data_IF_198056569664
#
_entry.id   IF_198056569664
#
_cell.length_a   1.000
_cell.length_b   1.000
_cell.length_c   1.000
_cell.angle_alpha   90.00
_cell.angle_beta   90.00
_cell.angle_gamma   90.00
#
_symmetry.space_group_name_H-M   'P 1'
#
loop_
_entity.id
_entity.type
_entity.pdbx_description
1 polymer ?
#
# COMPACT_ATOMS: atom_id res chain seq x y z
N UNK A 1 24.92 17.54 72.44
CA UNK A 1 23.47 16.46 71.71
C UNK A 1 22.79 17.05 70.42
N UNK A 2 22.35 16.03 69.43
CA UNK A 2 22.04 16.23 68.57
C UNK A 2 22.46 16.37 67.61
N UNK A 3 22.54 15.52 66.03
CA UNK A 3 22.01 15.19 64.98
C UNK A 3 22.66 15.66 63.43
N UNK A 4 23.41 14.39 63.25
CA UNK A 4 24.62 14.48 62.24
C UNK A 4 23.85 13.39 61.22
N UNK A 5 23.18 11.96 61.32
CA UNK A 5 22.48 10.56 61.09
C UNK A 5 21.68 10.42 60.61
N UNK A 6 21.05 11.41 60.19
CA UNK A 6 19.56 11.22 59.35
C UNK A 6 19.62 10.71 58.01
N UNK A 7 19.89 11.76 57.61
CA UNK A 7 19.73 12.02 56.23
C UNK A 7 20.50 11.18 55.46
N UNK A 8 21.62 10.66 55.55
CA UNK A 8 22.63 9.16 54.54
C UNK A 8 21.99 8.30 54.71
N UNK A 9 21.47 7.83 55.82
CA UNK A 9 20.93 6.61 55.62
C UNK A 9 19.58 6.42 55.33
N UNK A 10 18.48 7.62 55.27
CA UNK A 10 17.55 7.97 54.22
C UNK A 10 17.53 7.85 52.63
N UNK A 11 18.74 8.28 52.45
CA UNK A 11 19.23 8.12 50.76
C UNK A 11 19.66 6.72 50.20
N UNK A 12 20.87 6.35 51.44
CA UNK A 12 20.92 4.80 50.83
C UNK A 12 19.83 3.37 51.33
N UNK A 13 18.81 4.00 51.57
CA UNK A 13 17.37 3.33 52.05
C UNK A 13 16.59 3.38 50.79
N UNK A 14 16.69 4.77 50.19
CA UNK A 14 15.64 4.68 48.96
C UNK A 14 16.53 4.47 48.04
N UNK A 15 17.81 4.25 47.77
CA UNK A 15 18.12 3.89 46.62
C UNK A 15 18.56 2.03 46.75
N UNK A 16 18.59 1.37 47.98
CA UNK A 16 18.12 -0.12 48.37
C UNK A 16 17.00 -0.03 47.67
N UNK A 17 15.81 0.57 47.97
CA UNK A 17 14.49 -0.19 47.59
C UNK A 17 14.38 -0.08 46.18
N UNK A 18 14.78 0.73 45.67
CA UNK A 18 14.87 1.05 44.19
C UNK A 18 15.51 0.63 43.36
N UNK A 19 16.16 -0.24 43.44
CA UNK A 19 17.77 -1.01 43.17
C UNK A 19 16.65 -2.54 43.27
N UNK A 20 16.15 -2.83 44.35
CA UNK A 20 14.87 -3.64 44.77
C UNK A 20 13.98 -3.55 43.91
N UNK A 21 13.39 -2.74 43.93
CA UNK A 21 12.10 -2.66 42.76
C UNK A 21 12.65 -2.99 41.63
N UNK A 22 13.45 -2.54 41.07
CA UNK A 22 13.71 -2.75 39.64
C UNK A 22 14.55 -4.14 39.40
N UNK A 23 14.62 -4.45 40.38
CA UNK A 23 15.15 -6.19 39.90
C UNK A 23 13.94 -7.01 40.55
N UNK A 24 12.82 -7.02 40.92
CA UNK A 24 11.76 -7.37 40.87
C UNK A 24 10.68 -7.49 39.75
N UNK A 25 10.63 -6.32 39.11
CA UNK A 25 10.20 -6.02 38.05
C UNK A 25 10.86 -6.32 36.83
N UNK A 26 12.19 -6.55 37.12
CA UNK A 26 13.10 -7.25 36.42
C UNK A 26 13.39 -9.15 35.61
N UNK A 27 12.54 -9.26 36.75
CA UNK A 27 12.01 -11.03 37.28
C UNK A 27 10.89 -11.15 37.10
N UNK A 28 10.20 -10.65 36.95
CA UNK A 28 8.70 -11.03 37.00
C UNK A 28 7.59 -11.05 35.75
N UNK A 29 8.53 -11.01 34.39
CA UNK A 29 8.29 -11.45 33.20
C UNK A 29 8.66 -12.89 32.84
N UNK A 30 7.55 -13.47 33.49
CA UNK A 30 6.99 -15.01 32.88
C UNK A 30 7.40 -15.33 31.50
N UNK A 31 7.92 -16.07 30.34
CA UNK A 31 8.28 -16.27 29.02
C UNK A 31 6.62 -16.19 28.69
N UNK A 32 6.23 -15.44 27.64
CA UNK A 32 5.11 -15.57 27.02
C UNK A 32 5.30 -16.35 25.14
N UNK A 33 4.41 -16.76 25.20
CA UNK A 33 3.98 -17.23 23.62
C UNK A 33 3.78 -15.75 23.18
N UNK A 34 4.75 -15.96 21.78
CA UNK A 34 4.48 -14.58 20.67
C UNK A 34 4.46 -14.43 19.19
N UNK A 35 4.61 -13.57 18.68
CA UNK A 35 4.30 -13.77 17.20
C UNK A 35 5.79 -12.57 16.80
N UNK A 36 6.84 -13.71 16.29
CA UNK A 36 7.77 -12.36 15.36
C UNK A 36 7.50 -12.70 13.59
N UNK A 37 7.54 -11.58 13.87
CA UNK A 37 7.82 -11.01 12.12
C UNK A 37 9.11 -10.67 11.65
N UNK A 38 9.46 -11.02 10.57
CA UNK A 38 10.23 -11.06 9.45
C UNK A 38 9.86 -10.38 8.35
N UNK A 39 10.60 -9.35 7.40
CA UNK A 39 10.43 -9.19 6.26
C UNK A 39 11.60 -9.44 5.12
N UNK A 40 11.34 -9.45 4.07
CA UNK A 40 12.16 -9.31 2.96
C UNK A 40 11.74 -8.51 1.70
N UNK A 41 12.76 -7.92 1.46
CA UNK A 41 14.17 -6.91 1.67
C UNK A 41 13.11 -6.54 3.36
N UNK A 42 14.09 -6.22 4.27
CA UNK A 42 13.80 -5.36 5.53
C UNK A 42 13.16 -4.43 5.16
N UNK A 43 11.91 -3.93 5.56
CA UNK A 43 10.72 -3.01 5.52
C UNK A 43 11.23 -1.64 5.35
N UNK A 44 12.52 -1.29 6.29
CA UNK A 44 12.87 0.11 5.95
C UNK A 44 13.67 0.50 5.08
N UNK A 45 13.84 -0.84 4.14
CA UNK A 45 14.08 0.00 2.60
C UNK A 45 13.30 -0.92 1.38
N UNK A 46 11.97 -1.03 1.83
CA UNK A 46 10.85 -0.77 1.12
C UNK A 46 10.72 0.47 0.87
N UNK A 47 9.75 0.99 -0.26
CA UNK A 47 9.23 2.07 -0.52
C UNK A 47 7.41 1.64 -1.26
N UNK A 48 6.70 2.57 -0.99
CA UNK A 48 5.26 2.30 -1.17
C UNK A 48 5.18 2.42 -2.82
N UNK A 49 3.84 1.35 -3.54
CA UNK A 49 3.77 1.67 -4.89
C UNK A 49 3.43 3.36 -5.02
N UNK A 50 4.43 3.67 -6.24
CA UNK A 50 4.63 4.94 -6.45
C UNK A 50 2.94 4.96 -7.72
N UNK A 51 1.90 5.84 -7.46
CA UNK A 51 1.13 6.03 -8.29
C UNK A 51 1.23 6.39 -9.90
N UNK A 52 2.60 7.12 -9.78
CA UNK A 52 2.75 7.73 -11.05
C UNK A 52 4.14 6.79 -12.10
N UNK A 53 4.27 5.48 -11.38
CA UNK A 53 5.55 4.38 -12.04
C UNK A 53 5.17 3.75 -13.34
N UNK A 54 3.60 4.13 -13.79
CA UNK A 54 3.59 4.04 -15.45
C UNK A 54 4.95 4.58 -16.23
N UNK A 55 5.09 3.64 -17.08
CA UNK A 55 6.33 3.57 -18.10
C UNK A 55 5.88 5.15 -19.14
N UNK A 56 4.95 6.00 -18.84
CA UNK A 56 5.13 7.13 -19.61
C UNK A 56 5.19 8.92 -18.68
N UNK A 57 4.90 8.26 -17.38
CA UNK A 57 5.16 9.26 -16.51
C UNK A 57 6.23 9.37 -15.13
N UNK A 58 6.56 7.71 -15.19
CA UNK A 58 8.04 7.84 -13.87
C UNK A 58 8.51 6.59 -14.41
N UNK A 59 9.02 5.51 -13.84
CA UNK A 59 10.38 4.54 -13.66
C UNK A 59 10.43 3.53 -14.75
N UNK A 60 8.53 3.29 -14.59
CA UNK A 60 8.20 1.81 -15.52
C UNK A 60 8.92 0.51 -14.63
N UNK A 61 9.32 0.56 -13.68
CA UNK A 61 10.47 -0.12 -12.39
C UNK A 61 8.92 -0.02 -11.44
N UNK A 62 8.15 -1.11 -11.12
CA UNK A 62 7.55 -1.66 -10.10
C UNK A 62 8.74 -2.17 -8.84
N UNK A 63 8.41 -2.03 -7.79
CA UNK A 63 9.20 -2.70 -6.67
C UNK A 63 8.56 -3.99 -6.60
N UNK A 64 9.14 -5.21 -6.22
CA UNK A 64 8.88 -6.26 -5.65
C UNK A 64 8.22 -6.10 -4.45
N UNK A 65 6.78 -7.28 -4.29
CA UNK A 65 6.46 -6.95 -3.01
C UNK A 65 7.55 -7.59 -2.11
N UNK A 66 7.06 -7.10 -0.76
CA UNK A 66 7.60 -7.60 0.48
C UNK A 66 6.83 -8.20 1.20
N UNK A 67 7.81 -9.70 1.01
CA UNK A 67 8.04 -10.75 1.56
C UNK A 67 7.39 -10.61 3.29
N UNK A 68 6.29 -11.31 4.15
CA UNK A 68 5.98 -10.76 5.41
C UNK A 68 6.07 -12.60 6.10
N UNK A 69 7.30 -12.98 6.44
CA UNK A 69 7.23 -14.03 7.57
C UNK A 69 6.59 -14.09 9.18
N UNK A 70 5.61 -14.74 9.15
CA UNK A 70 5.10 -14.94 10.59
C UNK A 70 5.30 -15.94 11.28
N UNK A 71 6.00 -15.78 12.58
CA UNK A 71 6.08 -17.39 12.98
C UNK A 71 4.89 -17.08 14.70
N UNK A 72 4.32 -18.33 14.82
CA UNK A 72 4.10 -18.04 16.09
C UNK A 72 4.98 -19.01 16.98
N UNK A 73 5.05 -18.15 18.26
CA UNK A 73 6.47 -18.73 18.89
C UNK A 73 5.70 -18.93 20.50
N UNK A 74 6.11 -20.37 20.98
CA UNK A 74 5.55 -20.61 22.51
C UNK A 74 6.40 -20.23 23.73
N UNK A 75 6.63 -20.09 24.58
CA UNK A 75 6.63 -19.43 26.10
C UNK A 75 8.72 -19.75 25.40
N UNK A 76 8.99 -20.56 25.64
CA UNK A 76 10.64 -21.51 25.31
C UNK A 76 10.97 -20.65 23.88
N UNK A 77 10.49 -20.35 22.86
CA UNK A 77 10.51 -19.85 21.72
C UNK A 77 10.44 -21.05 20.66
N UNK A 78 9.71 -22.25 21.24
CA UNK A 78 9.83 -23.03 20.41
C UNK A 78 8.51 -23.10 19.07
N UNK A 79 8.47 -23.32 17.82
CA UNK A 79 7.19 -22.75 16.65
C UNK A 79 6.26 -23.85 17.28
N UNK A 80 4.85 -23.17 17.23
CA UNK A 80 3.31 -23.60 17.90
C UNK A 80 3.06 -24.06 16.11
N UNK A 81 3.09 -25.45 16.07
CA UNK A 81 2.97 -26.62 14.82
C UNK A 81 0.99 -26.54 15.03
N UNK A 82 0.74 -26.51 13.91
CA UNK A 82 -0.53 -26.89 13.14
C UNK A 82 -1.50 -25.61 14.30
N UNK A 83 -0.93 -24.41 13.65
CA UNK A 83 -1.52 -23.45 14.17
C UNK A 83 -2.58 -22.80 12.95
N UNK A 84 -3.51 -22.00 13.18
CA UNK A 84 -4.41 -21.49 12.07
C UNK A 84 -4.33 -20.18 12.66
N UNK A 85 -3.43 -19.06 11.84
CA UNK A 85 -3.30 -17.73 11.53
C UNK A 85 -4.10 -17.01 10.76
N UNK A 86 -4.81 -15.84 11.29
CA UNK A 86 -5.87 -15.31 10.70
C UNK A 86 -4.73 -13.81 11.05
N UNK A 87 -4.53 -12.95 9.79
CA UNK A 87 -3.74 -12.39 9.24
C UNK A 87 -4.53 -10.51 8.49
N UNK A 88 -4.99 -10.08 9.73
CA UNK A 88 -5.47 -8.67 9.22
C UNK A 88 -4.43 -7.60 9.10
N UNK A 89 -4.28 -7.01 7.85
CA UNK A 89 -3.04 -5.98 7.90
C UNK A 89 -3.67 -4.63 7.64
N UNK A 90 -4.18 -3.88 8.02
CA UNK A 90 -4.15 -2.53 8.19
C UNK A 90 -3.62 -1.54 8.05
N UNK A 91 -4.03 -0.47 6.86
CA UNK A 91 -3.48 0.78 6.39
C UNK A 91 -3.24 2.16 7.28
N UNK A 92 -1.87 2.59 7.30
CA UNK A 92 -1.83 3.88 8.38
C UNK A 92 -3.44 4.89 8.19
N UNK A 93 -3.32 5.58 9.58
CA UNK A 93 -4.91 6.50 9.85
C UNK A 93 -4.40 7.34 8.67
N UNK A 94 -5.96 8.08 8.59
CA UNK A 94 -5.89 9.41 7.32
C UNK A 94 -4.82 10.53 8.06
N UNK A 95 -4.25 10.87 7.52
CA UNK A 95 -3.72 12.57 7.64
C UNK A 95 -4.20 13.28 6.81
N UNK A 96 -5.28 14.01 7.23
CA UNK A 96 -5.77 15.14 6.49
C UNK A 96 -5.06 16.61 6.31
N UNK A 97 -4.09 16.37 6.74
CA UNK A 97 -3.28 17.94 6.21
C UNK A 97 -2.16 17.45 5.10
N UNK A 98 -1.42 16.21 4.94
CA UNK A 98 0.06 15.34 4.46
C UNK A 98 -0.81 14.37 4.05
N UNK A 99 -2.00 13.93 3.35
CA UNK A 99 -2.52 12.36 2.80
C UNK A 99 -0.66 12.29 1.89
N UNK A 100 -1.17 10.70 1.71
CA UNK A 100 -0.73 9.33 0.75
C UNK A 100 -0.94 9.93 -0.49
N UNK A 101 -0.46 8.90 -2.18
CA UNK A 101 -1.26 8.91 -3.37
C UNK A 101 -2.51 8.63 -3.16
N UNK A 102 -3.02 7.75 -2.21
CA UNK A 102 -4.05 7.43 -2.58
C UNK A 102 -5.01 7.45 -1.38
N UNK A 103 -5.12 8.69 -0.81
CA UNK A 103 -6.05 9.01 0.42
C UNK A 103 -7.05 8.27 0.68
N UNK A 104 -8.10 7.33 -0.22
CA UNK A 104 -9.07 6.41 -0.18
C UNK A 104 -8.85 5.34 0.59
N UNK A 105 -7.81 4.77 1.04
CA UNK A 105 -7.14 3.30 1.20
C UNK A 105 -6.42 3.49 2.48
N UNK A 106 -6.44 5.30 3.39
CA UNK A 106 -5.82 5.23 4.19
C UNK A 106 -7.09 5.38 5.47
N UNK A 107 -6.92 4.23 6.83
CA UNK A 107 -7.48 3.59 7.75
C UNK A 107 -8.36 2.67 7.53
N UNK A 108 -8.18 1.63 6.44
CA UNK A 108 -8.95 0.86 5.91
C UNK A 108 -8.09 -0.56 5.96
N UNK A 109 -8.51 -1.61 6.00
CA UNK A 109 -8.32 -3.06 5.84
C UNK A 109 -7.08 -3.61 4.30
N UNK A 110 -6.64 -3.57 4.31
CA UNK A 110 -6.05 -4.33 3.00
C UNK A 110 -5.47 -5.10 2.77
N UNK A 111 -5.42 -6.21 3.79
CA UNK A 111 -5.70 -7.89 3.74
C UNK A 111 -6.68 -8.54 4.41
N UNK A 112 -7.05 -9.34 4.72
CA UNK A 112 -7.79 -9.88 5.87
C UNK A 112 -7.55 -11.51 5.20
N UNK A 113 -6.77 -12.51 5.60
CA UNK A 113 -6.40 -13.59 5.37
C UNK A 113 -6.93 -14.38 6.30
N UNK A 114 -6.62 -15.99 6.10
CA UNK A 114 -6.61 -17.12 7.29
C UNK A 114 -6.91 -18.15 6.69
N UNK A 115 -5.32 -18.56 7.48
CA UNK A 115 -4.69 -20.27 6.70
C UNK A 115 -4.34 -21.11 8.20
N UNK A 116 -4.37 -22.44 7.36
CA UNK A 116 -3.68 -23.18 8.46
C UNK A 116 -2.33 -23.38 8.06
N UNK A 117 -1.65 -23.33 9.01
CA UNK A 117 -0.01 -23.44 9.22
C UNK A 117 0.42 -24.57 9.64
N UNK A 118 0.84 -25.67 9.10
CA UNK A 118 0.76 -26.78 9.81
C UNK A 118 2.40 -26.95 10.61
N UNK A 119 3.32 -25.97 10.39
CA UNK A 119 4.57 -26.01 10.62
C UNK A 119 4.67 -24.29 11.80
N UNK A 120 3.57 -23.91 12.09
CA UNK A 120 3.52 -22.78 12.81
C UNK A 120 4.35 -21.40 12.11
N UNK A 121 4.29 -21.50 10.74
CA UNK A 121 5.13 -20.42 9.67
C UNK A 121 3.91 -19.60 8.50
N UNK A 122 3.93 -18.78 8.59
CA UNK A 122 2.63 -18.14 7.63
C UNK A 122 3.64 -17.12 7.17
N UNK A 123 3.65 -17.41 5.41
CA UNK A 123 4.66 -16.33 4.48
C UNK A 123 3.48 -15.66 3.23
N UNK A 124 3.53 -14.21 3.18
CA UNK A 124 2.91 -13.95 2.11
C UNK A 124 3.84 -13.18 1.53
N UNK A 125 3.03 -12.43 0.17
CA UNK A 125 3.97 -11.18 -0.17
C UNK A 125 2.91 -10.31 -0.71
N UNK A 126 3.23 -8.94 0.01
CA UNK A 126 2.33 -7.88 -0.20
C UNK A 126 3.41 -6.50 -1.04
N UNK A 127 2.34 -5.63 -1.54
CA UNK A 127 2.64 -4.65 -2.21
C UNK A 127 1.97 -3.77 -0.97
N UNK A 128 2.79 -2.60 -0.78
CA UNK A 128 2.31 -1.91 0.59
C UNK A 128 2.27 -0.08 -0.21
N UNK A 129 0.88 -0.01 -0.77
CA UNK A 129 0.31 1.03 -1.50
C UNK A 129 0.61 2.84 -0.89
N UNK A 130 0.95 2.67 0.34
CA UNK A 130 1.29 4.24 0.80
C UNK A 130 2.32 4.09 1.91
N UNK A 131 3.03 4.78 2.51
CA UNK A 131 3.93 5.51 3.55
C UNK A 131 3.23 5.57 5.12
N UNK A 132 3.44 5.08 5.98
CA UNK A 132 3.54 5.23 7.12
C UNK A 132 2.99 4.00 8.10
N UNK A 133 2.48 3.77 8.99
CA UNK A 133 2.75 2.91 10.02
C UNK A 133 1.30 1.79 10.31
N UNK A 134 1.41 0.70 9.70
CA UNK A 134 0.38 -0.16 8.91
C UNK A 134 0.78 -0.96 10.44
N UNK A 135 -0.84 -1.27 11.03
CA UNK A 135 -0.67 -2.55 11.95
C UNK A 135 -1.43 -3.92 11.12
N UNK A 136 -0.48 -4.46 12.15
CA UNK A 136 -0.84 -6.19 11.03
C UNK A 136 -1.39 -6.80 12.66
N UNK A 137 -2.79 -7.07 12.67
CA UNK A 137 -3.60 -7.91 13.40
C UNK A 137 -3.41 -9.56 13.32
N UNK A 138 -2.71 -10.12 14.26
CA UNK A 138 -1.87 -11.63 14.38
C UNK A 138 -3.06 -12.49 15.01
N UNK A 139 -4.08 -13.24 14.93
CA UNK A 139 -4.59 -14.16 15.63
C UNK A 139 -4.22 -15.53 15.54
N UNK A 140 -3.91 -15.89 16.72
CA UNK A 140 -3.36 -17.72 16.16
C UNK A 140 -4.32 -18.68 17.18
N UNK A 141 -4.76 -19.64 16.28
CA UNK A 141 -5.58 -20.71 17.27
C UNK A 141 -5.19 -21.98 16.96
N UNK A 142 -5.14 -23.06 17.76
CA UNK A 142 -4.64 -24.01 17.62
C UNK A 142 -6.02 -25.22 16.42
N UNK A 143 -5.28 -25.99 15.80
CA UNK A 143 -6.47 -26.35 14.74
C UNK A 143 -6.83 -27.47 15.16
N UNK A 144 -6.09 -28.08 16.23
CA UNK A 144 -6.52 -28.90 17.53
C UNK A 144 -6.85 -28.21 18.92
N UNK A 145 -7.86 -28.35 19.28
CA UNK A 145 -8.79 -27.60 20.06
C UNK A 145 -7.64 -28.30 21.23
N UNK A 146 -6.99 -27.37 22.48
CA UNK A 146 -6.03 -27.73 23.23
C UNK A 146 -4.87 -27.75 23.29
N UNK A 147 -4.45 -27.81 21.94
CA UNK A 147 -2.99 -28.08 21.57
C UNK A 147 -1.94 -26.86 22.10
N UNK A 148 -2.36 -25.66 22.00
CA UNK A 148 -1.86 -24.62 22.70
C UNK A 148 -2.68 -23.50 22.72
N UNK A 149 -2.93 -22.42 24.27
CA UNK A 149 -3.45 -21.14 24.49
C UNK A 149 -3.51 -20.31 23.48
N UNK A 150 -4.44 -19.73 22.40
CA UNK A 150 -4.29 -18.92 21.65
C UNK A 150 -3.73 -17.92 22.23
N UNK A 151 -3.43 -16.62 20.52
CA UNK A 151 -2.31 -16.01 20.69
C UNK A 151 -2.68 -14.61 20.09
N UNK A 152 -2.81 -13.51 20.77
CA UNK A 152 -3.40 -12.19 19.73
C UNK A 152 -2.35 -11.40 19.86
N UNK A 153 -1.95 -10.79 18.87
CA UNK A 153 -1.13 -9.72 18.96
C UNK A 153 -0.84 -8.51 17.81
N UNK A 154 -0.71 -7.33 17.91
CA UNK A 154 -0.63 -6.21 17.06
C UNK A 154 0.50 -6.16 16.65
N UNK A 155 1.25 -6.29 15.29
CA UNK A 155 2.76 -6.25 14.97
C UNK A 155 2.27 -4.62 14.15
N UNK A 156 3.74 -4.07 14.64
CA UNK A 156 3.47 -2.74 13.59
C UNK A 156 4.67 -2.58 12.37
N UNK A 157 4.14 -2.15 10.94
CA UNK A 157 5.48 -2.19 10.38
C UNK A 157 5.36 -0.73 9.95
N UNK A 158 6.39 -0.06 9.96
CA UNK A 158 6.54 1.14 9.17
C UNK A 158 7.49 1.39 7.88
N UNK A 159 6.36 1.27 7.08
CA UNK A 159 7.17 1.70 5.50
C UNK A 159 7.21 3.21 5.27
N UNK A 160 8.60 3.27 4.95
CA UNK A 160 9.31 5.13 4.68
C UNK A 160 8.84 5.63 3.50
N UNK A 161 8.83 6.76 3.70
CA UNK A 161 8.50 7.75 2.41
C UNK A 161 9.19 7.44 1.12
N UNK A 162 9.47 7.49 0.10
CA UNK A 162 10.35 7.85 -0.88
C UNK A 162 11.38 9.08 -0.89
N UNK A 163 12.54 8.64 -0.80
CA UNK A 163 13.82 9.62 -0.56
C UNK A 163 13.69 10.37 -2.13
N UNK A 164 13.32 9.99 -3.38
CA UNK A 164 13.01 11.17 -4.20
C UNK A 164 12.22 12.11 -4.13
N UNK A 165 11.19 11.73 -3.57
CA UNK A 165 9.76 12.22 -3.34
C UNK A 165 10.66 13.79 -2.66
N UNK A 166 10.92 13.33 -0.80
CA UNK A 166 11.89 13.83 -0.28
C UNK A 166 12.99 15.18 -0.96
N UNK A 167 13.53 14.90 -1.94
CA UNK A 167 14.28 15.68 -2.28
C UNK A 167 14.06 16.35 -3.14
N UNK A 168 12.88 15.63 -4.23
CA UNK A 168 12.60 17.13 -5.28
C UNK A 168 11.19 18.06 -4.44
N UNK A 169 10.86 17.52 -3.77
CA UNK A 169 9.72 18.41 -3.11
C UNK A 169 10.17 20.27 -2.76
N UNK A 170 11.10 19.76 -1.86
CA UNK A 170 11.49 21.56 -1.57
C UNK A 170 12.37 21.90 -2.95
N UNK A 171 12.35 21.50 -3.93
CA UNK A 171 12.96 22.27 -5.24
C UNK A 171 11.59 23.13 -5.51
N UNK A 172 10.31 21.95 -6.00
CA UNK A 172 9.12 22.57 -6.27
C UNK A 172 8.46 23.70 -5.05
N UNK A 173 8.86 23.24 -4.09
CA UNK A 173 8.70 24.80 -3.30
C UNK A 173 9.13 26.19 -3.51
N UNK A 174 10.74 25.57 -3.81
CA UNK A 174 11.33 26.86 -3.87
C UNK A 174 11.14 27.77 -5.31
N UNK A 175 10.73 26.92 -6.60
CA UNK A 175 10.43 27.37 -7.31
C UNK A 175 9.29 28.15 -7.44
N UNK A 176 7.99 28.01 -7.09
CA UNK A 176 6.57 28.68 -6.60
C UNK A 176 6.63 29.34 -5.94
N UNK A 177 8.21 29.79 -4.90
CA UNK A 177 8.22 31.04 -4.13
C UNK A 177 9.18 31.66 -5.25
N UNK A 178 10.16 31.62 -6.00
CA UNK A 178 10.88 32.65 -7.28
C UNK A 178 9.76 32.96 -8.38
N UNK A 179 8.76 32.18 -8.32
CA UNK A 179 7.80 32.49 -9.22
C UNK A 179 6.95 33.34 -8.65
N UNK A 180 6.53 33.11 -7.40
CA UNK A 180 5.85 34.40 -6.74
C UNK A 180 6.47 35.35 -6.34
N UNK A 181 7.69 35.29 -6.01
CA UNK A 181 8.90 36.44 -5.99
C UNK A 181 8.55 37.31 -6.96
N UNK A 182 9.17 36.82 -8.34
CA UNK A 182 9.43 37.72 -9.63
C UNK A 182 7.81 38.40 -10.19
N UNK A 183 6.92 37.45 -9.53
CA UNK A 183 5.90 38.05 -10.03
C UNK A 183 5.45 39.64 -9.09
N UNK A 184 5.25 39.34 -7.94
CA UNK A 184 5.41 40.56 -6.89
C UNK A 184 6.12 41.59 -7.26
N UNK A 185 7.60 41.55 -7.75
CA UNK A 185 8.48 42.39 -7.90
C UNK A 185 8.08 43.20 -9.12
N UNK A 186 7.68 42.39 -10.13
CA UNK A 186 7.37 43.01 -11.44
C UNK A 186 6.36 43.43 -10.90
N UNK A 187 5.05 43.60 -10.56
CA UNK A 187 3.89 43.95 -9.78
C UNK A 187 4.26 45.52 -9.26
N UNK A 188 5.17 44.94 -7.81
CA UNK A 188 5.36 46.44 -7.00
C UNK A 188 6.47 47.70 -7.65
N UNK A 189 6.66 47.17 -9.39
CA UNK A 189 7.75 48.29 -10.02
C UNK A 189 6.33 49.42 -10.39
N UNK A 190 7.17 50.73 -10.01
CA UNK A 190 6.44 52.06 -10.58
C UNK A 190 6.50 52.33 -11.75
N UNK A 191 5.59 51.74 -12.58
CA UNK A 191 5.45 52.44 -14.00
C UNK A 191 4.31 53.32 -13.90
N UNK A 192 4.60 54.71 -14.77
CA UNK A 192 3.60 55.73 -14.92
C UNK A 192 2.51 55.02 -15.59
N UNK A 193 1.51 54.28 -15.28
CA UNK A 193 0.12 54.37 -16.47
C UNK A 193 -0.27 55.03 -17.30
N UNK A 194 0.03 55.15 -18.51
CA UNK A 194 -0.19 56.39 -19.73
C UNK A 194 -1.60 56.16 -19.51
N UNK A 195 -2.22 57.13 -19.60
CA UNK A 195 -3.59 58.10 -19.99
C UNK A 195 -4.53 56.85 -21.24
N UNK A 196 -5.40 56.39 -20.45
CA UNK A 196 -6.27 55.36 -21.65
C UNK A 196 -5.54 53.57 -20.91
N UNK A 197 -4.85 53.46 -20.25
CA UNK A 197 -4.34 52.51 -20.19
C UNK A 197 -4.62 52.07 -18.33
N UNK A 198 -5.02 50.34 -18.26
CA UNK A 198 -5.48 49.98 -16.79
C UNK A 198 -3.91 49.39 -15.97
N UNK A 199 -3.61 49.34 -16.26
CA UNK A 199 -2.04 48.82 -15.85
C UNK A 199 -0.63 49.22 -16.50
N UNK A 200 0.60 49.56 -15.39
CA UNK A 200 1.85 49.63 -16.13
C UNK A 200 2.38 47.90 -17.13
N UNK A 201 3.07 48.83 -18.19
CA UNK A 201 3.22 47.77 -19.49
C UNK A 201 3.95 45.95 -19.02
N UNK A 202 4.50 46.78 -17.32
CA UNK A 202 4.87 44.75 -17.29
C UNK A 202 4.10 44.13 -16.49
N UNK A 203 3.43 44.69 -15.66
CA UNK A 203 2.05 43.97 -15.70
C UNK A 203 1.26 43.89 -16.37
N UNK A 204 1.11 44.00 -17.66
CA UNK A 204 0.57 44.08 -18.93
C UNK A 204 1.01 42.68 -19.40
N UNK A 205 2.33 42.74 -19.21
CA UNK A 205 3.03 41.71 -20.02
C UNK A 205 3.10 40.35 -19.31
N UNK A 206 3.38 40.63 -17.69
CA UNK A 206 2.97 39.40 -17.18
C UNK A 206 1.43 39.03 -17.30
N UNK A 207 0.44 39.88 -17.41
CA UNK A 207 -0.82 39.23 -17.11
C UNK A 207 -1.30 37.88 -18.53
N UNK A 208 -0.57 38.89 -19.77
CA UNK A 208 -0.39 38.43 -21.31
C UNK A 208 0.03 36.88 -21.10
N UNK A 209 1.17 36.83 -20.47
CA UNK A 209 2.17 36.09 -20.57
C UNK A 209 1.24 34.41 -19.52
N UNK A 210 0.68 35.23 -18.20
CA UNK A 210 0.40 33.84 -17.62
C UNK A 210 -1.28 33.29 -17.97
N UNK A 211 -1.61 34.48 -19.20
CA UNK A 211 -2.83 33.67 -19.70
C UNK A 211 -2.69 32.90 -20.82
N UNK A 212 -1.74 33.18 -21.65
CA UNK A 212 -0.93 32.45 -22.63
C UNK A 212 -0.37 31.11 -22.15
N UNK A 213 -0.01 30.86 -21.15
CA UNK A 213 0.52 29.91 -20.60
C UNK A 213 -0.63 29.18 -19.77
N UNK A 214 -1.62 30.23 -19.50
CA UNK A 214 -2.64 28.78 -19.22
C UNK A 214 -3.72 28.48 -20.03
N UNK A 215 -4.35 29.18 -20.82
CA UNK A 215 -4.50 28.45 -22.40
C UNK A 215 -3.54 27.33 -22.76
N UNK A 216 -2.59 27.60 -22.84
CA UNK A 216 -1.50 26.49 -23.44
C UNK A 216 -1.52 24.84 -22.67
N UNK A 217 -1.47 25.34 -21.07
CA UNK A 217 -2.18 24.37 -20.28
C UNK A 217 -3.26 23.49 -20.36
N UNK A 218 -4.58 23.99 -20.03
CA UNK A 218 -5.86 23.72 -20.62
C UNK A 218 -5.78 22.94 -21.41
N UNK A 219 -5.06 23.61 -22.61
CA UNK A 219 -4.86 23.03 -24.28
C UNK A 219 -4.52 21.43 -24.06
N UNK A 220 -3.45 21.60 -23.05
CA UNK A 220 -2.28 20.22 -22.83
C UNK A 220 -2.93 19.71 -22.23
N UNK A 221 -4.18 19.73 -21.23
CA UNK A 221 -5.09 18.96 -19.99
C UNK A 221 -5.89 18.20 -20.99
N UNK A 222 -6.88 19.28 -21.80
CA UNK A 222 -7.71 18.86 -22.54
C UNK A 222 -7.63 17.87 -23.72
N UNK A 223 -6.62 17.58 -24.25
CA UNK A 223 -5.94 16.82 -25.26
C UNK A 223 -5.10 15.70 -24.91
N UNK A 224 -4.29 15.74 -23.26
CA UNK A 224 -4.08 14.67 -22.43
C UNK A 224 -5.38 13.95 -21.87
N UNK A 225 -6.42 14.01 -21.64
CA UNK A 225 -7.68 13.68 -21.07
C UNK A 225 -8.70 12.90 -22.26
N UNK A 226 -8.79 13.62 -23.71
CA UNK A 226 -9.11 12.61 -24.95
C UNK A 226 -8.12 11.91 -25.30
N UNK A 227 -6.89 11.83 -25.23
CA UNK A 227 -5.99 10.38 -25.28
C UNK A 227 -6.37 9.24 -23.93
N UNK A 228 -6.66 9.91 -22.86
CA UNK A 228 -6.58 8.85 -21.61
C UNK A 228 -7.96 8.21 -21.90
N UNK A 229 -9.01 8.78 -22.40
CA UNK A 229 -10.25 8.05 -22.69
C UNK A 229 -10.61 7.42 -23.94
N UNK A 230 -9.41 7.68 -25.05
CA UNK A 230 -9.11 6.80 -26.15
C UNK A 230 -8.80 5.35 -26.21
N UNK A 231 -8.26 5.22 -24.78
CA UNK A 231 -8.06 3.65 -24.20
C UNK A 231 -9.08 3.30 -23.20
N UNK A 232 -9.72 3.93 -23.23
CA UNK A 232 -11.13 3.34 -22.78
C UNK A 232 -12.40 3.14 -23.45
N UNK A 233 -12.55 2.08 -24.67
CA UNK A 233 -13.46 1.88 -25.03
C UNK A 233 -13.19 0.65 -26.34
N UNK A 234 -14.25 -0.33 -26.61
CA UNK A 234 -14.92 -1.38 -26.46
C UNK A 234 -14.43 -2.84 -27.27
N UNK A 235 -14.51 -4.10 -26.95
CA UNK A 235 -14.46 -4.88 -27.42
C UNK A 235 -14.50 -5.40 -29.19
N UNK A 236 -13.56 -5.50 -29.97
CA UNK A 236 -13.87 -6.42 -31.62
C UNK A 236 -12.23 -7.53 -31.05
N UNK A 237 -12.62 -8.42 -31.58
CA UNK A 237 -12.86 -9.30 -32.75
C UNK A 237 -12.65 -8.67 -33.61
N UNK A 238 -11.71 -10.43 -34.07
CA UNK A 238 -10.86 -10.13 -35.19
C UNK A 238 -9.77 -9.24 -35.95
N UNK A 239 -8.97 -9.90 -35.97
CA UNK A 239 -8.05 -10.37 -36.61
C UNK A 239 -6.28 -10.36 -36.22
N UNK A 240 -5.49 -11.55 -36.04
CA UNK A 240 -4.42 -12.03 -36.59
C UNK A 240 -4.56 -13.54 -36.03
N UNK A 241 -4.34 -13.72 -37.84
CA UNK A 241 -3.98 -15.10 -38.12
C UNK A 241 -2.24 -15.32 -37.92
N UNK A 242 -1.56 -16.17 -37.71
CA UNK A 242 -0.37 -16.81 -38.20
C UNK A 242 0.68 -16.18 -37.26
N UNK A 243 1.58 -16.74 -36.37
CA UNK A 243 2.50 -17.47 -36.27
C UNK A 243 2.22 -18.44 -34.96
N UNK A 244 2.35 -19.63 -35.34
CA UNK A 244 2.14 -20.95 -34.27
C UNK A 244 2.88 -20.74 -32.85
N UNK A 245 2.85 -21.06 -31.45
CA UNK A 245 3.54 -21.64 -30.78
C UNK A 245 2.47 -22.51 -29.83
N UNK A 246 2.12 -23.56 -29.96
CA UNK A 246 1.40 -24.28 -28.98
C UNK A 246 1.89 -23.92 -27.13
N UNK A 247 0.70 -23.60 -26.83
CA UNK A 247 0.17 -24.40 -25.39
C UNK A 247 -1.20 -23.47 -25.28
N UNK A 248 -2.76 -24.56 -24.72
CA UNK A 248 -3.77 -24.83 -24.33
C UNK A 248 -3.98 -23.06 -22.99
N UNK A 249 -4.40 -23.00 -22.93
CA UNK A 249 -5.72 -22.63 -23.04
C UNK A 249 -6.44 -21.27 -22.93
N UNK A 250 -8.05 -21.59 -23.78
CA UNK A 250 -9.05 -20.40 -23.81
C UNK A 250 -9.31 -19.42 -23.19
N UNK A 251 -9.91 -18.46 -22.70
CA UNK A 251 -10.31 -16.96 -21.84
C UNK A 251 -11.54 -18.00 -21.28
N UNK A 252 -11.60 -18.94 -20.97
CA UNK A 252 -12.53 -19.87 -20.05
C UNK A 252 -12.90 -19.25 -18.44
N UNK A 253 -13.59 -17.80 -18.20
CA UNK A 253 -13.87 -17.51 -17.04
C UNK A 253 -14.69 -18.08 -15.97
N UNK A 254 -14.96 -19.10 -16.55
CA UNK A 254 -16.16 -20.37 -15.37
C UNK A 254 -15.08 -19.99 -14.10
N UNK A 255 -14.31 -19.72 -13.29
CA UNK A 255 -13.32 -20.06 -12.33
C UNK A 255 -13.39 -21.44 -12.13
N UNK A 256 -13.17 -22.63 -12.66
CA UNK A 256 -13.58 -23.66 -12.65
C UNK A 256 -12.75 -24.35 -13.69
N UNK A 257 -12.00 -25.23 -12.70
CA UNK A 257 -11.01 -26.14 -13.68
C UNK A 257 -11.08 -27.59 -13.18
N UNK A 258 -10.80 -28.79 -13.94
CA UNK A 258 -11.15 -30.07 -14.05
C UNK A 258 -10.07 -30.62 -14.62
N UNK A 259 -8.78 -31.26 -13.51
CA UNK A 259 -7.92 -32.15 -14.22
C UNK A 259 -7.43 -33.26 -13.08
N UNK A 260 -6.92 -34.04 -14.27
CA UNK A 260 -6.59 -35.06 -13.46
C UNK A 260 -7.95 -35.82 -12.48
N UNK A 261 -8.63 -36.02 -12.41
CA UNK A 261 -9.96 -36.68 -11.60
C UNK A 261 -9.80 -35.48 -9.96
N UNK A 262 -9.40 -33.63 -10.41
CA UNK A 262 -9.44 -33.19 -9.16
C UNK A 262 -10.24 -32.20 -10.06
N UNK A 263 -10.99 -30.72 -9.08
CA UNK A 263 -11.94 -30.04 -9.23
C UNK A 263 -11.37 -28.95 -8.56
N UNK A 264 -10.75 -27.95 -9.31
CA UNK A 264 -10.81 -26.56 -8.33
C UNK A 264 -11.38 -25.43 -8.90
N UNK A 265 -12.24 -24.98 -7.91
CA UNK A 265 -12.95 -23.83 -7.88
C UNK A 265 -12.62 -22.34 -7.01
N UNK A 266 -12.70 -21.63 -8.10
CA UNK A 266 -12.40 -19.82 -7.66
C UNK A 266 -13.27 -19.09 -7.33
N UNK A 267 -14.19 -19.20 -6.46
CA UNK A 267 -15.06 -17.90 -6.27
C UNK A 267 -15.04 -17.08 -5.62
N UNK A 268 -15.65 -15.61 -6.18
CA UNK A 268 -15.36 -14.55 -5.64
C UNK A 268 -16.22 -12.77 -6.24
N UNK A 269 -16.22 -12.17 -5.79
CA UNK A 269 -16.02 -10.73 -6.05
C UNK A 269 -15.64 -10.69 -8.00
N UNK A 270 -16.47 -10.09 -8.52
CA UNK A 270 -16.05 -10.28 -10.11
C UNK A 270 -15.84 -8.60 -10.53
N UNK A 271 -16.09 -7.92 -9.64
CA UNK A 271 -16.21 -6.31 -9.54
C UNK A 271 -15.71 -5.64 -8.33
N UNK A 272 -14.89 -4.65 -8.25
CA UNK A 272 -14.73 -3.94 -6.80
C UNK A 272 -14.31 -2.30 -7.22
N UNK A 273 -14.15 -1.71 -5.87
CA UNK A 273 -14.03 -0.52 -6.26
C UNK A 273 -12.12 -0.04 -5.44
N UNK A 274 -11.85 0.79 -5.70
CA UNK A 274 -10.51 0.95 -5.50
C UNK A 274 -10.74 1.10 -3.62
N UNK A 275 -10.34 0.94 -2.86
CA UNK A 275 -10.38 1.01 -0.93
C UNK A 275 -11.45 0.24 -0.59
N UNK A 276 -11.72 -0.48 -1.29
CA UNK A 276 -13.25 -2.13 -0.61
C UNK A 276 -12.13 -3.42 -0.64
N UNK A 277 -12.69 -3.77 0.30
CA UNK A 277 -12.21 -5.32 -0.04
C UNK A 277 -13.24 -5.98 -1.02
N UNK A 278 -12.06 -7.17 -1.73
CA UNK A 278 -12.73 -7.72 -2.60
C UNK A 278 -13.03 -9.07 -1.92
N UNK A 279 -14.11 -10.22 -1.78
CA UNK A 279 -13.54 -11.65 -1.50
C UNK A 279 -13.41 -12.36 -2.07
N UNK A 280 -12.36 -13.92 -1.93
CA UNK A 280 -11.82 -14.68 -2.69
C UNK A 280 -12.03 -16.40 -1.85
N UNK A 281 -12.15 -17.21 -2.70
CA UNK A 281 -12.45 -18.12 -2.31
C UNK A 281 -11.85 -19.68 -3.14
N UNK A 282 -11.01 -20.06 -2.72
CA UNK A 282 -10.63 -21.28 -3.80
C UNK A 282 -11.10 -22.36 -2.95
N UNK A 283 -11.77 -23.65 -3.83
CA UNK A 283 -11.64 -24.92 -3.05
C UNK A 283 -10.67 -25.86 -4.43
N UNK A 284 -10.38 -26.99 -3.36
CA UNK A 284 -10.10 -28.16 -3.96
C UNK A 284 -10.73 -29.40 -3.74
N UNK A 285 -11.63 -29.95 -4.65
CA UNK A 285 -12.57 -31.29 -4.25
C UNK A 285 -11.75 -32.22 -5.49
N UNK A 286 -12.21 -33.55 -4.55
CA UNK A 286 -12.41 -34.69 -5.90
C UNK A 286 -13.22 -34.52 -6.67
N UNK A 287 -13.23 -34.83 -7.92
CA UNK A 287 -13.80 -34.76 -9.32
C UNK A 287 -15.03 -35.64 -9.37
N UNK A 288 -14.72 -36.72 -8.72
CA UNK A 288 -15.77 -37.89 -8.55
C UNK A 288 -16.44 -37.85 -7.65
N UNK A 289 -15.81 -37.64 -6.52
CA UNK A 289 -16.57 -37.99 -5.02
C UNK A 289 -17.06 -36.64 -4.33
N UNK A 290 -16.50 -35.35 -4.83
CA UNK A 290 -16.80 -34.26 -4.29
C UNK A 290 -15.89 -34.33 -3.06
N UNK A 291 -15.22 -34.74 -2.31
CA UNK A 291 -14.73 -34.63 -1.12
C UNK A 291 -13.86 -33.56 -1.38
N UNK A 292 -13.60 -33.19 -0.02
CA UNK A 292 -12.42 -32.14 -0.09
C UNK A 292 -11.13 -32.73 -0.05
N UNK A 293 -9.82 -31.90 -0.68
CA UNK A 293 -8.66 -32.25 -0.42
C UNK A 293 -7.84 -31.45 0.32
N UNK A 294 -7.07 -32.02 1.38
CA UNK A 294 -5.85 -30.98 2.19
C UNK A 294 -5.00 -30.77 2.20
N UNK A 295 -3.97 -32.43 1.45
CA UNK A 295 -2.96 -32.73 1.02
C UNK A 295 -2.22 -31.79 -0.53
N UNK A 296 -2.66 -30.90 -0.56
CA UNK A 296 -2.12 -29.82 -1.46
C UNK A 296 -1.63 -28.81 -1.17
N UNK A 297 -0.73 -28.13 -2.10
CA UNK A 297 -0.23 -26.69 -2.18
C UNK A 297 -0.65 -25.75 -2.58
N UNK A 298 -1.39 -24.80 -2.09
CA UNK A 298 -2.03 -23.42 -3.02
C UNK A 298 -0.84 -22.52 -3.33
N UNK A 299 -0.55 -21.93 -4.24
CA UNK A 299 -0.19 -20.96 -4.64
C UNK A 299 -1.09 -19.73 -4.97
N UNK A 300 -1.34 -18.68 -4.40
CA UNK A 300 -2.14 -17.77 -4.44
C UNK A 300 -1.56 -16.61 -5.05
N UNK A 301 -1.52 -16.03 -6.20
CA UNK A 301 -1.46 -14.63 -6.98
C UNK A 301 -2.10 -13.24 -7.39
N UNK A 302 -2.31 -12.09 -6.66
CA UNK A 302 -3.25 -11.14 -7.27
C UNK A 302 -2.49 -10.62 -8.36
N UNK A 303 -2.22 -10.28 -9.34
CA UNK A 303 -1.25 -9.92 -10.67
C UNK A 303 -1.96 -8.66 -11.18
N UNK A 304 -1.51 -7.58 -11.53
CA UNK A 304 -2.36 -6.09 -12.44
C UNK A 304 -1.88 -6.44 -13.72
N UNK A 305 -3.22 -6.52 -14.39
CA UNK A 305 -3.00 -6.43 -15.70
C UNK A 305 -2.15 -5.69 -16.67
N UNK A 306 -2.51 -4.34 -16.71
CA UNK A 306 -1.79 -2.94 -17.36
C UNK A 306 -0.53 -3.23 -17.38
N UNK A 307 0.38 -4.00 -16.18
CA UNK A 307 1.99 -3.53 -15.99
C UNK A 307 2.86 -5.10 -15.59
N UNK A 308 1.32 -6.00 -14.94
CA UNK A 308 2.05 -7.09 -15.07
C UNK A 308 2.84 -7.40 -13.90
N UNK A 309 2.74 -6.90 -12.32
CA UNK A 309 3.70 -7.08 -11.63
C UNK A 309 2.36 -7.27 -10.20
N UNK A 310 3.25 -8.49 -9.22
CA UNK A 310 2.52 -9.09 -8.16
C UNK A 310 2.09 -8.03 -7.08
N UNK A 311 0.88 -8.07 -6.89
CA UNK A 311 0.13 -7.32 -5.77
C UNK A 311 -0.05 -7.95 -4.61
N UNK A 312 -0.21 -9.04 -4.51
CA UNK A 312 -0.41 -9.82 -3.36
C UNK A 312 0.17 -11.99 -3.72
N UNK A 313 0.66 -12.21 -3.11
CA UNK A 313 1.15 -13.51 -3.22
C UNK A 313 1.16 -14.51 -1.89
N UNK A 314 0.67 -15.55 -1.68
CA UNK A 314 0.48 -16.24 -0.82
C UNK A 314 0.53 -17.81 -1.22
N UNK A 315 1.58 -18.69 -0.41
CA UNK A 315 1.91 -20.30 -0.90
C UNK A 315 1.47 -20.89 0.85
N UNK A 316 0.59 -21.90 0.66
CA UNK A 316 0.36 -22.69 2.21
C UNK A 316 -0.54 -23.96 1.28
N UNK A 317 -1.36 -24.28 2.35
CA UNK A 317 -1.96 -25.51 2.61
C UNK A 317 -3.67 -25.02 2.76
N UNK A 318 -4.66 -25.78 2.00
CA UNK A 318 -5.95 -25.59 2.17
C UNK A 318 -6.74 -26.00 3.64
N UNK A 319 -7.77 -25.52 4.19
CA UNK A 319 -7.58 -25.93 5.27
C UNK A 319 -8.47 -27.58 4.90
N UNK A 320 -9.15 -28.00 6.30
CA UNK A 320 -10.04 -29.47 6.50
C UNK A 320 -11.00 -29.56 5.53
N UNK A 321 -11.75 -28.44 5.07
CA UNK A 321 -12.44 -28.60 3.86
C UNK A 321 -12.58 -28.36 2.34
N UNK A 322 -10.48 -28.56 2.39
CA UNK A 322 -10.45 -28.38 0.90
C UNK A 322 -10.39 -26.62 0.39
N UNK A 323 -10.95 -25.69 1.10
CA UNK A 323 -11.12 -24.83 0.92
C UNK A 323 -9.98 -23.41 1.35
N UNK A 324 -9.46 -22.57 1.09
CA UNK A 324 -8.47 -21.18 1.24
C UNK A 324 -9.55 -19.96 0.67
N UNK A 325 -9.35 -19.30 2.09
CA UNK A 325 -10.48 -18.26 1.95
C UNK A 325 -10.01 -16.75 1.83
N UNK A 326 -10.00 -15.61 1.43
CA UNK A 326 -9.36 -14.41 1.72
C UNK A 326 -9.60 -12.93 1.32
N UNK A 327 -9.61 -12.08 1.44
CA UNK A 327 -10.36 -10.38 1.24
C UNK A 327 -8.96 -9.61 1.09
N UNK A 328 -9.00 -9.20 -0.02
CA UNK A 328 -7.99 -8.34 -0.56
C UNK A 328 -8.50 -6.73 -1.36
N UNK A 329 -7.87 -5.99 -0.61
CA UNK A 329 -8.39 -4.56 -1.38
C UNK A 329 -7.42 -4.45 -2.67
N UNK A 330 -8.23 -3.73 -3.02
CA UNK A 330 -7.20 -2.94 -4.76
C UNK A 330 -7.16 -1.49 -4.45
N UNK A 331 -5.75 -0.61 -4.92
CA UNK A 331 -5.63 0.04 -4.54
C UNK A 331 -5.29 1.05 -5.52
N UNK A 332 -4.60 0.53 -6.73
CA UNK A 332 -4.88 1.22 -8.01
C UNK A 332 -6.40 1.82 -9.36
N UNK A 333 -6.57 1.10 -8.98
CA UNK A 333 -8.07 1.38 -9.69
C UNK A 333 -7.76 0.62 -11.67
N UNK A 334 -7.28 -0.44 -11.25
CA UNK A 334 -6.69 -1.26 -12.57
C UNK A 334 -6.85 -2.84 -12.55
N UNK A 335 -7.46 -3.15 -13.39
CA UNK A 335 -8.04 -4.90 -13.48
C UNK A 335 -7.16 -6.18 -12.94
N UNK A 336 -7.25 -6.58 -12.20
CA UNK A 336 -6.41 -7.65 -11.86
C UNK A 336 -6.79 -8.94 -12.28
N UNK A 337 -6.08 -10.34 -11.88
CA UNK A 337 -5.86 -11.34 -12.54
C UNK A 337 -5.38 -12.32 -11.31
N UNK A 338 -6.54 -12.68 -10.90
CA UNK A 338 -6.44 -13.74 -9.23
C UNK A 338 -5.88 -15.36 -10.17
N UNK A 339 -5.11 -15.37 -9.32
CA UNK A 339 -4.55 -17.11 -10.03
C UNK A 339 -4.49 -18.07 -9.27
N UNK A 340 -4.94 -19.34 -8.70
CA UNK A 340 -4.56 -19.87 -8.20
C UNK A 340 -3.95 -21.37 -8.57
N UNK A 341 -2.61 -21.51 -8.25
CA UNK A 341 -2.00 -22.70 -9.01
C UNK A 341 -1.77 -24.05 -7.34
N UNK A 342 -2.00 -25.31 -8.22
CA UNK A 342 -2.32 -26.19 -7.25
C UNK A 342 -1.12 -27.64 -7.39
N UNK A 343 -0.62 -27.79 -6.35
CA UNK A 343 0.17 -28.64 -6.47
C UNK A 343 0.44 -29.24 -5.56
N UNK A 344 0.57 -30.94 -5.82
CA UNK A 344 0.83 -32.05 -4.49
C UNK A 344 1.70 -31.32 -3.24
N UNK A 345 1.31 -31.99 -2.00
CA UNK A 345 2.13 -31.63 -1.12
C UNK A 345 3.56 -32.84 -0.97
N UNK A 346 4.14 -32.91 -0.47
CA UNK A 346 5.13 -33.78 -0.37
C UNK A 346 5.22 -34.71 0.05
N UNK A 347 4.57 -34.76 0.76
CA UNK A 347 3.71 -36.20 2.01
C UNK A 347 2.25 -36.26 1.09
N UNK A 348 1.57 -35.82 0.43
CA UNK A 348 0.65 -36.46 -0.32
C UNK A 348 0.28 -37.82 -0.71
N UNK A 349 -0.99 -38.44 -0.43
CA UNK A 349 -1.42 -39.90 -0.60
C UNK A 349 -1.52 -39.57 -2.03
N UNK A 350 -1.83 -38.16 -2.93
CA UNK A 350 -1.70 -38.41 -4.39
C UNK A 350 -0.78 -37.96 -4.95
N UNK A 351 -0.51 -38.12 -6.38
CA UNK A 351 0.47 -37.83 -7.12
C UNK A 351 -0.24 -37.10 -8.38
N UNK A 352 -0.02 -36.02 -8.78
CA UNK A 352 -0.73 -34.92 -9.66
C UNK A 352 0.24 -33.94 -10.29
N UNK A 353 0.34 -33.33 -11.43
CA UNK A 353 0.81 -32.46 -12.12
C UNK A 353 0.17 -31.30 -11.76
N UNK A 354 0.75 -30.31 -11.77
CA UNK A 354 0.79 -29.36 -11.24
C UNK A 354 -0.41 -28.11 -12.27
N UNK A 355 -1.46 -27.54 -11.58
CA UNK A 355 -2.43 -26.91 -12.58
C UNK A 355 -3.11 -25.69 -11.87
N UNK A 356 -3.26 -24.70 -12.45
CA UNK A 356 -3.95 -23.55 -12.27
C UNK A 356 -5.30 -22.93 -12.90
N UNK A 357 -6.08 -22.61 -11.73
CA UNK A 357 -7.36 -21.71 -11.98
C UNK A 357 -6.77 -20.04 -12.41
N UNK A 358 -7.47 -19.43 -13.11
CA UNK A 358 -7.55 -17.88 -12.92
C UNK A 358 -9.05 -17.14 -13.43
N UNK A 359 -9.38 -16.09 -12.39
CA UNK A 359 -10.18 -15.54 -12.68
C UNK A 359 -9.78 -14.14 -12.55
N UNK A 360 -10.12 -13.10 -13.64
CA UNK A 360 -9.98 -11.50 -13.88
C UNK A 360 -10.93 -10.96 -12.95
N UNK A 361 -10.84 -9.69 -12.24
CA UNK A 361 -11.61 -8.72 -11.28
C UNK A 361 -11.50 -7.00 -11.91
N UNK A 362 -12.29 -6.86 -12.37
CA UNK A 362 -12.35 -5.40 -12.60
C UNK A 362 -12.43 -3.73 -11.39
N UNK A 363 -11.79 -3.44 -11.11
CA UNK A 363 -11.18 -2.90 -10.19
C UNK A 363 -11.70 -0.92 -10.93
N UNK A 364 -13.12 -0.55 -10.08
CA UNK A 364 -13.35 0.75 -10.53
C UNK A 364 -12.56 1.70 -9.61
N UNK A 365 -11.34 2.49 -10.45
CA UNK A 365 -10.72 3.39 -10.01
C UNK A 365 -11.70 4.90 -9.34
N UNK A 366 -11.15 4.93 -8.22
CA UNK A 366 -12.01 6.42 -7.33
C UNK A 366 -10.85 7.43 -7.72
N UNK A 367 -11.25 8.65 -8.11
CA UNK A 367 -10.82 9.76 -7.80
C UNK A 367 -10.48 10.44 -6.52
N UNK A 368 -9.24 11.21 -6.32
CA UNK A 368 -9.02 11.50 -4.60
C UNK A 368 -10.07 12.85 -4.77
N UNK A 369 -10.31 12.62 -2.88
CA UNK A 369 -11.74 13.44 -2.42
C UNK A 369 -10.97 15.06 -3.03
N UNK A 370 -12.63 16.16 -2.96
CA UNK A 370 -12.37 17.06 -3.42
C UNK A 370 -11.86 18.28 -2.66
N UNK A 371 -11.80 18.00 -1.06
CA UNK A 371 -11.44 18.57 0.00
C UNK A 371 -9.89 18.16 -0.09
N UNK A 372 -9.48 16.96 -0.32
CA UNK A 372 -7.89 16.91 -0.58
C UNK A 372 -7.20 17.48 -1.31
N UNK A 373 -7.84 17.94 -2.79
CA UNK A 373 -7.69 18.56 -3.87
C UNK A 373 -7.69 19.88 -3.17
N UNK A 374 -8.61 20.61 -2.80
CA UNK A 374 -8.55 21.71 -1.95
C UNK A 374 -7.54 21.99 -1.14
N UNK A 375 -6.89 21.35 -0.29
CA UNK A 375 -5.96 21.55 0.54
C UNK A 375 -4.85 21.39 -0.12
N UNK A 376 -4.29 20.53 -1.29
CA UNK A 376 -2.97 20.79 -1.85
C UNK A 376 -3.09 22.24 -2.95
N UNK A 377 -4.37 22.39 -3.46
CA UNK A 377 -4.54 23.83 -3.97
C UNK A 377 -3.87 24.91 -3.35
N UNK A 378 -4.76 25.10 -1.77
CA UNK A 378 -4.37 26.25 -0.59
C UNK A 378 -2.71 26.01 -0.68
N UNK A 379 -2.17 25.04 0.08
CA UNK A 379 -0.80 25.06 0.12
C UNK A 379 0.19 25.83 -0.94
N UNK A 380 -0.40 25.19 -2.35
CA UNK A 380 0.55 25.59 -3.71
C UNK A 380 0.21 27.46 -3.89
N UNK A 381 -0.99 27.46 -3.69
CA UNK A 381 -1.68 29.13 -4.21
C UNK A 381 -0.65 30.03 -3.16
N UNK A 382 -0.84 28.97 -1.38
CA UNK A 382 -0.38 29.60 -0.69
C UNK A 382 1.18 30.41 -0.34
N UNK A 383 1.63 29.70 -0.97
CA UNK A 383 3.45 29.49 -0.94
C UNK A 383 3.63 30.85 -2.53
N UNK A 384 3.23 30.65 -2.89
CA UNK A 384 2.82 31.41 -4.37
C UNK A 384 2.63 32.78 -3.69
N UNK A 385 1.57 33.00 -3.15
CA UNK A 385 1.57 34.51 -2.54
C UNK A 385 1.99 34.70 -1.89
N UNK A 386 3.00 34.18 -0.71
CA UNK A 386 3.82 34.46 0.38
C UNK A 386 5.12 35.11 -0.49
N UNK A 387 5.58 34.42 -1.45
CA UNK A 387 6.62 34.88 -2.88
C UNK A 387 6.15 36.16 -3.17
N UNK A 388 5.09 36.31 -3.95
CA UNK A 388 4.22 37.43 -4.20
C UNK A 388 4.51 38.54 -3.36
N UNK A 389 4.16 38.06 -2.52
CA UNK A 389 3.78 39.32 -1.09
C UNK A 389 5.52 40.28 -0.75
N UNK A 390 6.35 39.37 -0.83
CA UNK A 390 7.37 38.77 -0.75
C UNK A 390 8.80 39.91 -1.67
N UNK A 391 8.24 39.49 -3.32
CA UNK A 391 8.71 40.42 -3.98
C UNK A 391 7.96 42.04 -3.67
N UNK A 392 6.90 41.78 -4.22
CA UNK A 392 5.63 43.13 -3.94
C UNK A 392 6.90 44.33 -2.75
N UNK A 393 6.95 43.72 -1.45
CA UNK A 393 6.99 44.42 -0.10
C UNK A 393 8.53 44.88 -0.75
N UNK A 394 9.67 44.36 -0.99
CA UNK A 394 10.92 44.27 -1.40
C UNK A 394 11.30 45.31 -2.46
N UNK A 395 10.24 45.48 -3.73
CA UNK A 395 10.20 46.34 -4.66
C UNK A 395 10.30 47.94 -4.42
N UNK A 396 8.78 47.57 -3.38
CA UNK A 396 8.23 49.06 -3.35
C UNK A 396 9.31 49.80 -2.03
N UNK A 397 9.93 48.89 -1.21
CA UNK A 397 10.83 49.58 -0.04
C UNK A 397 12.31 50.05 -0.80
N UNK A 398 12.96 49.34 -1.86
CA UNK A 398 13.96 49.97 -2.60
C UNK A 398 13.60 51.10 -3.72
N UNK A 399 12.49 50.74 -4.09
CA UNK A 399 11.69 52.44 -4.64
C UNK A 399 11.34 53.68 -4.12
N UNK A 400 11.11 52.87 -2.68
CA UNK A 400 10.69 54.03 -1.61
C UNK A 400 12.20 54.58 -1.13
N UNK A 401 13.76 54.13 -1.23
CA UNK A 401 14.80 54.50 -0.69
C UNK A 401 15.54 55.00 -1.73
N UNK A 402 15.31 55.31 -3.33
CA UNK A 402 15.54 55.95 -4.48
C UNK A 402 14.80 56.97 -4.10
#
# INVERSE_FOLDING_TARGET
MFSKFKGSSLLGAVCAVSILSCAVIGFSQSPQASIALTTEPPIHQSSPLEAEATAYLGSGKYNAPVQLKLQAKDALGAPLNNARIHVEVMTPPPTPWFTTDFPIVEGTTLLDFMADAPTGEFQMQQVFPIRGNYALKVDVMPVVAGAFTPIAQTLNLSVPENSLKLIYFPIILAILLAIGFGGGWVIGSRGTVRSGEIAPRPVRLLLSGVTVIAIAALMFLNISAEFATAHTSPHNAETIADVSSADVSSKDSSGLIQSQGLKLELTGDENTQVGKLASFQAKLTDSQTNQPISDAIFLVQSIQLENNWVAFAYQGVPNASGTLAWQEQFFDGAPHSIQVNVSPAANSKRSFQPFQVTREIDVEGIAPPMNVRLIGLGYFTGLLTIGMITGFKVQRRRLSRI
#
